data_IF_162412800118
#
_entry.id   IF_162412800118
#
_cell.length_a   1.000
_cell.length_b   1.000
_cell.length_c   1.000
_cell.angle_alpha   90.00
_cell.angle_beta   90.00
_cell.angle_gamma   90.00
#
_symmetry.space_group_name_H-M   'P 1'
#
loop_
_entity.id
_entity.type
_entity.pdbx_description
1 polymer ?
#
# COMPACT_ATOMS: atom_id res chain seq x y z
N UNK A 1 9.86 50.04 -26.11
CA UNK A 1 9.81 48.86 -26.17
C UNK A 1 8.76 48.08 -27.22
N UNK A 2 7.73 48.34 -25.50
CA UNK A 2 5.97 47.37 -25.77
C UNK A 2 5.62 48.04 -27.07
N UNK A 3 5.54 49.24 -27.52
CA UNK A 3 4.97 49.81 -28.81
C UNK A 3 4.99 49.17 -30.09
N UNK A 4 6.42 48.97 -30.24
CA UNK A 4 6.68 47.94 -31.26
C UNK A 4 6.22 46.60 -31.35
N UNK A 5 6.76 45.76 -29.95
CA UNK A 5 6.23 44.33 -30.00
C UNK A 5 4.77 44.64 -30.80
N UNK A 6 3.75 45.16 -30.16
CA UNK A 6 2.37 45.19 -30.29
C UNK A 6 1.98 45.67 -31.84
N UNK A 7 2.49 46.74 -32.31
CA UNK A 7 2.51 46.85 -33.85
C UNK A 7 2.83 45.98 -34.50
N UNK A 8 4.13 44.65 -34.09
CA UNK A 8 4.57 43.45 -34.86
C UNK A 8 3.50 42.43 -35.22
N UNK A 9 3.16 42.19 -33.54
CA UNK A 9 1.54 41.22 -33.65
C UNK A 9 0.77 41.92 -34.04
N UNK A 10 0.11 42.82 -34.18
CA UNK A 10 -1.11 43.65 -34.75
C UNK A 10 -0.86 43.26 -36.17
N UNK A 11 0.28 43.45 -36.79
CA UNK A 11 0.33 43.22 -38.26
C UNK A 11 0.84 41.27 -38.61
N UNK A 12 1.16 40.59 -37.62
CA UNK A 12 1.22 38.90 -37.54
C UNK A 12 -0.43 38.86 -37.51
N UNK A 13 -1.30 39.18 -36.61
CA UNK A 13 -2.51 38.65 -36.57
C UNK A 13 -3.36 39.26 -37.72
N UNK A 14 -3.18 40.06 -38.18
CA UNK A 14 -4.09 40.67 -39.43
C UNK A 14 -3.57 39.66 -40.54
N UNK A 15 -2.16 38.97 -40.76
CA UNK A 15 -1.97 38.41 -42.03
C UNK A 15 -2.48 36.59 -41.90
N UNK A 16 -3.40 36.34 -40.71
CA UNK A 16 -4.12 35.34 -40.70
C UNK A 16 -5.18 35.31 -42.00
N UNK A 17 -5.94 36.12 -41.80
CA UNK A 17 -7.12 35.91 -42.87
C UNK A 17 -8.25 36.70 -42.61
N UNK A 18 -9.23 36.37 -42.81
CA UNK A 18 -10.51 37.14 -42.61
C UNK A 18 -11.94 36.43 -42.05
N UNK A 19 -12.49 36.91 -41.40
CA UNK A 19 -14.04 35.71 -41.79
C UNK A 19 -14.94 36.62 -42.64
N UNK A 20 -16.40 36.67 -43.44
CA UNK A 20 -16.78 37.56 -43.92
C UNK A 20 -18.05 37.14 -43.31
N UNK A 21 -18.32 36.02 -42.63
CA UNK A 21 -20.20 36.40 -42.13
C UNK A 21 -20.27 34.85 -42.28
N UNK A 22 -19.52 33.94 -43.47
CA UNK A 22 -19.96 32.30 -43.67
C UNK A 22 -18.68 31.48 -43.92
N UNK A 23 -17.59 32.32 -44.28
CA UNK A 23 -16.48 31.64 -44.35
C UNK A 23 -14.99 31.82 -43.87
N UNK A 24 -13.89 30.98 -43.59
CA UNK A 24 -13.04 32.06 -43.31
C UNK A 24 -11.94 31.86 -44.39
N UNK A 25 -11.53 32.96 -44.96
CA UNK A 25 -10.29 33.19 -46.34
C UNK A 25 -8.87 33.30 -45.35
N UNK A 26 -8.22 32.52 -45.47
CA UNK A 26 -6.67 32.30 -44.91
C UNK A 26 -6.24 32.86 -46.07
N UNK A 27 -5.14 33.73 -45.30
CA UNK A 27 -3.83 34.11 -46.02
C UNK A 27 -2.86 33.51 -46.60
N UNK A 28 -1.97 33.41 -47.66
CA UNK A 28 -1.08 32.85 -48.35
C UNK A 28 -0.32 32.15 -47.00
N UNK A 29 -0.07 33.13 -46.15
CA UNK A 29 1.77 32.97 -45.57
C UNK A 29 0.82 32.09 -43.84
N UNK A 30 -0.82 32.03 -43.80
CA UNK A 30 -1.08 31.76 -42.40
C UNK A 30 -0.79 30.95 -42.08
N UNK A 31 -0.29 29.59 -42.14
CA UNK A 31 0.53 28.75 -41.54
C UNK A 31 1.70 29.56 -41.21
N UNK A 32 2.32 29.86 -41.34
CA UNK A 32 3.63 30.83 -40.71
C UNK A 32 3.80 31.63 -39.89
N UNK A 33 2.38 32.47 -40.28
CA UNK A 33 2.39 33.00 -39.21
C UNK A 33 1.97 32.98 -37.90
N UNK A 34 1.15 31.43 -37.69
CA UNK A 34 0.57 30.80 -36.82
C UNK A 34 1.58 30.24 -35.93
N UNK A 35 3.29 29.78 -36.57
CA UNK A 35 4.22 29.31 -36.27
C UNK A 35 4.78 30.98 -35.37
N UNK A 36 5.06 31.22 -35.98
CA UNK A 36 5.40 33.03 -35.82
C UNK A 36 4.77 33.29 -34.09
N UNK A 37 3.74 33.25 -33.63
CA UNK A 37 2.34 33.27 -32.78
C UNK A 37 3.03 32.41 -31.90
N UNK A 38 3.51 30.71 -31.85
CA UNK A 38 3.90 30.08 -31.31
C UNK A 38 5.47 30.46 -30.52
N UNK A 39 6.36 30.84 -31.55
CA UNK A 39 7.52 31.18 -31.43
C UNK A 39 7.61 32.48 -30.12
N UNK A 40 6.55 33.40 -30.65
CA UNK A 40 6.31 34.42 -29.57
C UNK A 40 6.00 34.14 -28.31
N UNK A 41 4.73 33.42 -28.39
CA UNK A 41 4.32 32.66 -26.93
C UNK A 41 5.19 31.67 -25.78
N UNK A 42 6.32 31.19 -27.23
CA UNK A 42 7.18 30.36 -26.29
C UNK A 42 8.45 31.09 -25.63
N UNK A 43 8.73 32.67 -25.66
CA UNK A 43 9.58 33.44 -25.95
C UNK A 43 8.80 34.21 -24.82
N UNK A 44 7.39 34.26 -24.55
CA UNK A 44 6.54 35.20 -23.71
C UNK A 44 6.85 35.62 -22.29
N UNK A 45 7.41 36.21 -22.06
CA UNK A 45 7.97 37.12 -20.49
C UNK A 45 7.31 36.83 -19.25
N UNK A 46 7.47 36.50 -18.05
CA UNK A 46 6.49 36.40 -16.73
C UNK A 46 5.42 37.72 -16.76
N UNK A 47 5.47 38.18 -17.43
CA UNK A 47 4.34 39.82 -17.44
C UNK A 47 2.72 39.09 -18.64
N UNK A 48 3.81 38.48 -19.16
CA UNK A 48 2.82 37.55 -20.47
C UNK A 48 2.35 38.53 -21.33
N UNK A 49 2.88 39.98 -21.66
CA UNK A 49 2.72 40.91 -22.59
C UNK A 49 1.73 40.37 -23.96
N UNK A 50 2.77 39.50 -24.53
CA UNK A 50 2.18 38.34 -25.80
C UNK A 50 0.79 38.42 -25.72
N UNK A 51 0.75 37.65 -24.57
CA UNK A 51 -0.36 36.39 -24.10
C UNK A 51 -1.71 37.01 -24.07
N UNK A 52 -1.45 38.77 -23.43
CA UNK A 52 -2.40 39.76 -23.02
C UNK A 52 -2.57 40.44 -24.02
N UNK A 53 -2.09 40.26 -25.49
CA UNK A 53 -1.91 41.08 -26.40
C UNK A 53 -2.70 40.40 -27.47
N UNK A 54 -3.21 39.11 -27.44
CA UNK A 54 -3.80 38.08 -27.98
C UNK A 54 -4.77 37.92 -27.53
N UNK A 55 -5.14 37.75 -26.09
CA UNK A 55 -6.47 37.70 -25.20
C UNK A 55 -7.13 39.39 -25.57
N UNK A 56 -6.71 40.24 -25.63
CA UNK A 56 -6.98 41.72 -26.15
C UNK A 56 -7.71 41.29 -27.23
N UNK A 57 -6.93 41.10 -28.37
CA UNK A 57 -7.60 41.26 -29.93
C UNK A 57 -8.50 40.09 -30.20
N UNK A 58 -8.47 39.10 -29.07
CA UNK A 58 -9.41 38.01 -29.29
C UNK A 58 -9.11 37.06 -30.22
N UNK A 59 -7.94 37.05 -31.16
CA UNK A 59 -7.36 35.76 -31.69
C UNK A 59 -7.93 34.96 -32.03
N UNK A 60 -8.20 33.83 -30.72
CA UNK A 60 -8.48 32.96 -30.69
C UNK A 60 -9.98 32.66 -30.76
N UNK A 61 -10.78 33.45 -30.99
CA UNK A 61 -12.67 33.32 -30.80
C UNK A 61 -12.89 33.99 -32.67
N UNK A 62 -11.72 34.80 -32.84
CA UNK A 62 -11.99 35.69 -33.95
C UNK A 62 -11.55 35.09 -35.49
N UNK A 63 -10.10 34.30 -34.87
CA UNK A 63 -9.34 33.53 -36.23
C UNK A 63 -9.59 32.36 -35.77
N UNK A 64 -8.80 31.92 -34.99
CA UNK A 64 -8.20 30.17 -34.45
C UNK A 64 -9.52 29.68 -34.42
N UNK A 65 -10.20 29.57 -33.84
CA UNK A 65 -11.30 28.68 -33.71
C UNK A 65 -12.30 28.84 -35.02
N UNK A 66 -12.16 29.90 -35.94
CA UNK A 66 -12.77 29.82 -37.35
C UNK A 66 -11.95 29.32 -38.18
N UNK A 67 -10.63 29.54 -38.32
CA UNK A 67 -9.92 28.50 -38.94
C UNK A 67 -10.00 26.87 -38.91
N UNK A 68 -9.96 26.75 -37.41
CA UNK A 68 -10.79 25.16 -37.09
C UNK A 68 -11.41 24.40 -37.81
N UNK A 69 -12.76 25.19 -37.55
CA UNK A 69 -13.91 24.83 -38.32
C UNK A 69 -14.15 24.90 -39.53
N UNK A 70 -13.37 25.62 -39.92
CA UNK A 70 -13.85 26.05 -41.60
C UNK A 70 -12.58 25.14 -42.62
N UNK A 71 -11.35 25.22 -42.03
CA UNK A 71 -10.30 24.40 -42.57
C UNK A 71 -9.78 23.24 -42.29
N UNK A 72 -11.12 22.07 -41.90
CA UNK A 72 -10.78 20.65 -41.19
C UNK A 72 -9.88 19.92 -42.34
N UNK A 73 -9.62 20.32 -43.40
CA UNK A 73 -8.87 19.25 -44.48
C UNK A 73 -7.63 19.67 -44.54
N UNK A 74 -6.81 20.75 -43.70
CA UNK A 74 -5.71 21.49 -44.24
C UNK A 74 -4.93 20.93 -43.07
N UNK A 75 -4.90 19.19 -42.58
CA UNK A 75 -4.15 19.15 -41.54
C UNK A 75 -2.71 19.09 -40.63
N UNK A 76 -1.95 20.05 -41.85
CA UNK A 76 -0.93 20.51 -41.09
C UNK A 76 -1.49 22.04 -40.35
N UNK A 77 -2.44 22.82 -40.45
CA UNK A 77 -2.83 23.96 -39.50
C UNK A 77 -3.69 23.09 -38.67
N UNK A 78 -3.97 22.24 -38.95
CA UNK A 78 -4.66 21.64 -37.44
C UNK A 78 -3.36 21.22 -36.19
N UNK A 79 -2.27 20.56 -37.09
CA UNK A 79 -1.36 19.67 -35.74
C UNK A 79 -0.22 21.38 -35.68
N UNK A 80 -0.27 22.02 -35.98
CA UNK A 80 0.16 23.47 -35.62
C UNK A 80 -0.56 24.00 -34.66
N UNK A 81 -2.06 24.41 -35.08
CA UNK A 81 -3.09 25.09 -34.20
C UNK A 81 -2.99 23.97 -32.90
N UNK A 82 -2.92 23.17 -33.05
CA UNK A 82 -3.26 21.72 -31.16
C UNK A 82 -2.05 21.65 -30.87
N UNK A 83 -0.61 22.05 -31.53
CA UNK A 83 0.31 21.60 -30.84
C UNK A 83 0.81 22.51 -29.68
N UNK A 84 -0.38 23.60 -28.98
CA UNK A 84 -0.31 24.45 -27.83
C UNK A 84 -0.35 23.70 -26.50
N UNK A 85 0.18 23.30 -26.09
CA UNK A 85 -0.44 23.01 -24.28
C UNK A 85 -0.39 24.36 -23.81
N UNK A 86 0.16 25.31 -23.67
CA UNK A 86 0.35 26.74 -23.64
C UNK A 86 -1.05 27.61 -23.63
N UNK A 87 -1.51 27.64 -24.94
CA UNK A 87 -2.67 28.09 -24.58
C UNK A 87 -4.09 28.08 -23.56
N UNK A 88 -3.78 27.56 -22.01
CA UNK A 88 -4.31 27.39 -21.51
C UNK A 88 -4.41 28.82 -20.81
N UNK A 89 -6.13 29.09 -20.53
CA UNK A 89 -6.69 30.59 -21.18
C UNK A 89 -6.33 31.38 -19.66
N UNK A 90 -5.49 32.56 -20.41
CA UNK A 90 -5.57 33.78 -19.09
C UNK A 90 -6.47 34.55 -19.35
N UNK A 91 -7.43 34.78 -18.99
CA UNK A 91 -8.87 35.28 -19.01
C UNK A 91 -8.56 36.70 -18.21
N UNK A 92 -9.56 37.81 -19.07
CA UNK A 92 -9.26 39.52 -18.21
C UNK A 92 -10.17 39.43 -18.28
N UNK A 93 -10.43 39.80 -16.49
CA UNK A 93 -11.56 40.32 -15.83
C UNK A 93 -12.49 41.36 -15.77
N UNK A 94 -13.37 41.77 -17.08
CA UNK A 94 -13.80 42.88 -17.65
C UNK A 94 -14.29 43.76 -16.27
N UNK A 95 -14.06 44.67 -16.27
CA UNK A 95 -14.71 46.17 -15.12
C UNK A 95 -13.96 46.06 -14.17
N UNK A 96 -12.81 45.25 -13.45
CA UNK A 96 -11.71 44.77 -12.68
C UNK A 96 -10.56 45.30 -12.83
N UNK A 97 -9.90 46.80 -11.88
CA UNK A 97 -8.62 46.97 -12.13
C UNK A 97 -7.53 46.37 -11.34
N UNK A 98 -6.83 45.50 -11.80
CA UNK A 98 -5.67 45.28 -10.78
C UNK A 98 -4.78 46.86 -10.32
N UNK A 99 -4.24 46.55 -8.87
CA UNK A 99 -3.14 47.45 -8.64
C UNK A 99 -2.61 48.84 -9.19
N UNK A 100 -3.41 49.64 -9.66
CA UNK A 100 -3.29 50.54 -10.95
C UNK A 100 -4.31 50.98 -12.45
N UNK A 101 -3.88 51.30 -13.22
CA UNK A 101 -5.25 51.23 -14.49
C UNK A 101 -5.05 49.91 -15.01
N UNK A 102 -4.49 48.91 -15.03
CA UNK A 102 -4.29 47.57 -15.94
C UNK A 102 -5.77 46.78 -15.12
N UNK A 103 -6.25 45.91 -16.37
CA UNK A 103 -7.24 44.70 -16.00
C UNK A 103 -6.73 44.24 -15.48
N UNK A 104 -7.47 42.90 -14.28
CA UNK A 104 -7.45 42.33 -13.29
C UNK A 104 -7.28 40.79 -14.84
N UNK A 105 -6.07 40.02 -14.49
CA UNK A 105 -5.90 39.09 -15.12
C UNK A 105 -5.87 37.65 -14.31
N UNK A 106 -6.05 36.48 -14.91
CA UNK A 106 -6.38 35.11 -13.82
C UNK A 106 -6.19 33.98 -15.08
N UNK A 107 -5.35 33.19 -14.60
CA UNK A 107 -4.63 32.01 -15.13
C UNK A 107 -5.85 30.69 -15.56
N UNK A 108 -7.25 30.73 -14.69
CA UNK A 108 -8.29 29.73 -14.68
C UNK A 108 -9.61 30.57 -14.63
N UNK A 109 -10.29 29.51 -15.10
CA UNK A 109 -11.92 30.63 -15.28
C UNK A 109 -12.61 30.54 -13.71
N UNK A 110 -13.05 31.56 -13.56
CA UNK A 110 -13.74 31.12 -12.32
C UNK A 110 -15.12 30.51 -12.74
N UNK A 111 -15.23 29.99 -12.30
CA UNK A 111 -16.50 29.08 -11.69
C UNK A 111 -18.03 29.95 -11.50
N UNK A 112 -17.37 30.99 -10.63
CA UNK A 112 -18.09 32.02 -9.85
C UNK A 112 -17.72 33.13 -9.61
N UNK A 113 -18.40 34.16 -10.02
CA UNK A 113 -17.86 35.74 -9.83
C UNK A 113 -18.03 36.05 -7.97
N UNK A 114 -18.47 35.13 -7.15
CA UNK A 114 -18.64 35.67 -5.99
C UNK A 114 -17.40 35.13 -5.11
N UNK A 115 -16.70 34.69 -5.69
CA UNK A 115 -15.43 34.22 -5.25
C UNK A 115 -14.37 35.40 -5.26
N UNK A 116 -14.69 36.59 -5.37
CA UNK A 116 -14.49 37.95 -5.27
C UNK A 116 -14.44 38.80 -4.14
N UNK A 117 -14.10 37.90 -2.59
CA UNK A 117 -14.30 38.94 -1.67
C UNK A 117 -13.62 40.00 -1.71
N UNK A 118 -13.79 40.92 -1.24
CA UNK A 118 -13.22 42.37 -1.73
C UNK A 118 -13.38 42.78 -0.01
N UNK A 119 -12.80 42.19 1.04
CA UNK A 119 -13.42 42.36 2.58
C UNK A 119 -12.02 43.00 3.10
N UNK A 120 -11.38 43.96 2.75
CA UNK A 120 -9.75 44.61 2.61
C UNK A 120 -11.03 45.97 3.35
N UNK A 121 -11.42 45.72 4.59
CA UNK A 121 -11.04 46.43 6.07
C UNK A 121 -12.03 45.52 7.30
N UNK A 122 -11.63 44.83 7.84
CA UNK A 122 -11.49 44.26 9.01
C UNK A 122 -10.60 43.54 9.64
N UNK A 123 -9.63 44.09 10.11
CA UNK A 123 -8.32 43.39 10.76
C UNK A 123 -8.87 41.98 10.99
N UNK A 124 -9.61 40.63 10.79
CA UNK A 124 -9.54 39.59 11.21
C UNK A 124 -8.13 39.48 12.03
N UNK A 125 -8.01 39.21 13.22
CA UNK A 125 -7.12 38.61 14.29
C UNK A 125 -6.41 37.86 13.84
N UNK A 126 -4.57 38.13 13.36
CA UNK A 126 -4.34 36.86 12.56
C UNK A 126 -4.72 35.52 13.86
N UNK A 127 -4.99 35.07 13.79
CA UNK A 127 -5.04 33.49 14.17
C UNK A 127 -3.97 32.66 13.45
N UNK A 128 -3.06 32.89 14.38
CA UNK A 128 -1.53 32.00 14.00
C UNK A 128 -1.79 31.05 12.75
N UNK A 129 -1.45 30.70 11.38
CA UNK A 129 -1.50 29.91 10.48
C UNK A 129 -1.40 28.24 10.95
N UNK A 130 -0.63 28.01 11.97
CA UNK A 130 -1.01 26.53 12.44
C UNK A 130 -1.78 26.05 12.79
N UNK A 131 -3.04 26.79 12.64
CA UNK A 131 -4.47 25.92 13.53
C UNK A 131 -5.48 26.33 12.36
N UNK A 132 -5.20 26.37 11.18
CA UNK A 132 -6.25 25.96 9.41
C UNK A 132 -5.79 24.71 9.22
N UNK A 133 -5.89 23.57 9.67
CA UNK A 133 -5.90 22.37 8.88
C UNK A 133 -6.71 22.41 7.72
N UNK A 134 -6.09 21.79 6.72
CA UNK A 134 -6.74 21.73 5.20
C UNK A 134 -8.09 21.11 5.09
N UNK A 135 -8.73 22.09 4.66
CA UNK A 135 -9.90 22.43 4.88
C UNK A 135 -10.56 21.69 3.18
N UNK A 136 -10.86 20.34 2.92
CA UNK A 136 -11.54 19.71 1.92
C UNK A 136 -12.83 19.83 2.04
N UNK A 137 -13.97 20.73 1.20
CA UNK A 137 -15.24 20.55 1.27
C UNK A 137 -15.85 19.74 0.35
N UNK A 138 -16.28 18.93 0.58
CA UNK A 138 -17.30 17.72 -0.23
C UNK A 138 -18.08 19.29 -1.29
N UNK A 139 -17.69 19.17 -2.48
CA UNK A 139 -18.53 19.91 -3.23
C UNK A 139 -18.77 18.81 -4.11
N UNK A 140 -20.62 18.33 -4.17
CA UNK A 140 -21.17 17.88 -5.01
C UNK A 140 -21.60 18.65 -6.05
N UNK A 141 -21.09 18.00 -7.14
CA UNK A 141 -21.79 18.90 -8.17
C UNK A 141 -22.73 17.87 -9.28
N UNK A 142 -24.01 18.61 -8.92
CA UNK A 142 -25.30 18.06 -9.40
C UNK A 142 -25.36 18.27 -11.35
N UNK A 143 -24.34 17.72 -12.01
CA UNK A 143 -24.96 18.29 -13.30
C UNK A 143 -26.41 17.97 -13.54
N UNK A 144 -26.75 18.20 -14.88
CA UNK A 144 -27.99 18.20 -15.45
C UNK A 144 -28.05 16.71 -15.68
N UNK A 145 -29.84 16.23 -16.06
CA UNK A 145 -29.66 14.56 -15.68
C UNK A 145 -29.37 13.95 -17.07
N UNK A 146 -29.63 14.92 -18.01
CA UNK A 146 -29.53 14.39 -19.69
C UNK A 146 -27.72 13.89 -19.74
N UNK A 147 -26.83 14.54 -19.12
CA UNK A 147 -25.25 14.59 -18.73
C UNK A 147 -25.10 13.42 -17.53
N UNK A 148 -25.63 13.42 -16.37
CA UNK A 148 -25.86 12.51 -16.00
C UNK A 148 -26.04 11.02 -16.34
N UNK A 149 -27.16 11.03 -17.17
CA UNK A 149 -27.47 9.55 -17.88
C UNK A 149 -26.35 9.54 -18.96
N UNK A 150 -25.94 10.03 -19.89
CA UNK A 150 -24.67 10.25 -20.61
C UNK A 150 -23.23 9.68 -20.19
N UNK A 151 -22.74 10.25 -19.09
CA UNK A 151 -21.64 9.83 -18.41
C UNK A 151 -21.96 8.07 -17.69
N UNK A 152 -23.36 8.38 -17.11
CA UNK A 152 -23.73 6.52 -16.58
C UNK A 152 -23.47 5.61 -17.42
N UNK A 153 -23.97 5.99 -18.81
CA UNK A 153 -23.96 5.23 -20.03
C UNK A 153 -22.21 5.12 -20.33
N UNK A 154 -21.72 6.15 -20.25
CA UNK A 154 -20.02 6.12 -20.68
C UNK A 154 -19.52 4.88 -19.78
N UNK A 155 -19.50 5.19 -18.62
CA UNK A 155 -19.05 4.42 -16.99
C UNK A 155 -19.35 3.06 -17.80
N UNK A 156 -20.43 2.83 -18.10
CA UNK A 156 -20.80 1.72 -18.18
C UNK A 156 -20.13 0.92 -19.41
N UNK A 157 -20.34 0.99 -20.75
CA UNK A 157 -19.23 1.05 -21.97
C UNK A 157 -18.00 0.86 -21.40
N UNK A 158 -17.49 1.83 -20.87
CA UNK A 158 -15.91 1.99 -20.34
C UNK A 158 -15.53 0.71 -19.60
N UNK A 159 -16.01 0.15 -18.38
CA UNK A 159 -15.99 -1.12 -18.00
C UNK A 159 -15.89 -2.10 -18.56
N UNK A 160 -17.48 -2.54 -19.43
CA UNK A 160 -17.21 -3.46 -20.28
C UNK A 160 -15.96 -3.49 -21.29
N UNK A 161 -15.78 -2.37 -21.66
CA UNK A 161 -15.01 -2.46 -23.13
C UNK A 161 -13.13 -2.64 -23.23
N UNK A 162 -12.98 -1.28 -22.19
CA UNK A 162 -11.76 -0.74 -22.36
C UNK A 162 -10.97 -0.63 -20.99
N UNK A 163 -12.08 -0.63 -20.03
CA UNK A 163 -10.86 -0.20 -18.82
C UNK A 163 -9.61 -1.25 -18.22
N UNK A 164 -9.71 -2.64 -18.09
CA UNK A 164 -9.10 -3.58 -17.91
C UNK A 164 -7.74 -3.29 -18.76
N UNK A 165 -8.03 -2.94 -20.13
CA UNK A 165 -6.62 -3.31 -21.24
C UNK A 165 -5.96 -1.45 -20.96
N UNK A 166 -6.88 -0.48 -20.67
CA UNK A 166 -6.51 0.83 -20.03
C UNK A 166 -5.58 1.23 -18.78
N UNK A 167 -5.71 0.13 -18.01
CA UNK A 167 -6.03 0.57 -16.72
C UNK A 167 -4.61 -0.62 -16.79
N UNK A 168 -4.13 -1.39 -17.19
CA UNK A 168 -3.36 -2.48 -17.53
C UNK A 168 -1.81 -1.87 -18.50
N UNK A 169 -2.10 -0.94 -19.45
CA UNK A 169 -1.70 -0.12 -19.97
C UNK A 169 -0.92 1.57 -19.13
N UNK A 170 -1.85 1.99 -18.47
CA UNK A 170 -1.49 2.62 -17.78
C UNK A 170 -1.10 2.55 -16.17
N UNK A 171 -0.35 0.88 -15.92
CA UNK A 171 -0.02 0.73 -14.82
C UNK A 171 1.36 0.01 -15.67
N UNK A 172 1.53 -0.07 -16.58
CA UNK A 172 2.50 -0.86 -17.06
C UNK A 172 3.91 0.60 -17.40
N UNK A 173 3.63 1.93 -17.92
CA UNK A 173 3.55 3.05 -17.59
C UNK A 173 4.31 3.64 -16.51
N UNK A 174 3.89 3.38 -15.45
CA UNK A 174 3.72 4.04 -13.77
C UNK A 174 5.47 2.85 -13.46
N UNK A 175 4.96 2.22 -14.21
CA UNK A 175 6.07 0.78 -13.48
C UNK A 175 7.51 1.09 -14.31
N UNK A 176 7.43 1.72 -15.74
CA UNK A 176 8.77 1.40 -16.71
C UNK A 176 9.36 3.11 -16.12
N UNK A 177 8.46 3.93 -15.81
CA UNK A 177 8.91 4.94 -15.85
C UNK A 177 9.76 5.41 -14.84
N UNK A 178 11.19 5.52 -14.34
CA UNK A 178 11.82 5.51 -13.54
C UNK A 178 11.45 7.30 -13.13
N UNK A 179 10.71 7.90 -13.74
CA UNK A 179 10.95 9.87 -13.46
C UNK A 179 9.35 9.86 -13.42
N UNK A 180 7.96 8.87 -13.61
CA UNK A 180 7.24 9.48 -13.93
C UNK A 180 6.31 10.64 -13.20
N UNK A 181 5.79 11.58 -14.02
CA UNK A 181 5.24 12.79 -13.57
C UNK A 181 4.61 12.48 -12.34
N UNK A 182 4.69 13.08 -11.36
CA UNK A 182 3.85 12.54 -10.24
C UNK A 182 1.70 12.96 -10.31
N UNK A 183 2.18 13.49 -11.27
CA UNK A 183 0.93 13.80 -11.58
C UNK A 183 -0.15 12.54 -12.83
N UNK A 184 0.91 11.85 -13.33
CA UNK A 184 -0.20 10.64 -13.83
C UNK A 184 -0.23 9.74 -13.12
N UNK A 185 0.66 9.08 -11.73
CA UNK A 185 0.46 8.46 -11.06
C UNK A 185 -0.75 8.49 -10.17
N UNK A 186 -1.37 10.06 -9.93
CA UNK A 186 -2.46 10.92 -9.12
C UNK A 186 -3.90 10.06 -9.97
N UNK A 187 -3.77 10.45 -11.34
CA UNK A 187 -4.81 10.46 -12.11
C UNK A 187 -4.62 8.90 -12.43
N UNK A 188 -3.72 7.83 -12.45
CA UNK A 188 -4.18 6.78 -12.20
C UNK A 188 -5.00 6.32 -10.78
N UNK A 189 -4.57 6.35 -9.75
CA UNK A 189 -5.20 6.40 -7.98
C UNK A 189 -6.74 6.64 -7.84
N UNK A 190 -6.57 8.01 -8.76
CA UNK A 190 -7.93 8.37 -8.90
C UNK A 190 -9.53 7.54 -9.47
N UNK A 191 -8.98 7.08 -10.89
CA UNK A 191 -9.50 6.19 -11.89
C UNK A 191 -9.88 4.85 -11.38
N UNK A 192 -8.65 4.51 -10.56
CA UNK A 192 -9.11 3.10 -9.65
C UNK A 192 -10.01 3.74 -8.55
N UNK A 193 -9.92 4.37 -7.58
CA UNK A 193 -10.91 4.70 -6.84
C UNK A 193 -12.36 4.97 -7.45
N UNK A 194 -12.25 5.49 -8.52
CA UNK A 194 -13.58 6.01 -9.29
C UNK A 194 -14.85 4.94 -9.93
N UNK A 195 -13.76 4.14 -10.82
CA UNK A 195 -14.63 3.37 -11.66
C UNK A 195 -15.04 1.83 -10.55
N UNK A 196 -13.89 1.88 -9.76
CA UNK A 196 -14.11 0.55 -8.74
C UNK A 196 -15.33 0.91 -7.87
N UNK A 197 -15.50 1.81 -7.56
CA UNK A 197 -16.52 2.74 -6.95
C UNK A 197 -17.95 2.38 -7.09
N UNK A 198 -18.04 3.03 -8.82
CA UNK A 198 -18.76 2.64 -9.18
C UNK A 198 -19.03 1.20 -9.96
N UNK A 199 -18.51 0.32 -9.91
CA UNK A 199 -18.52 -0.72 -10.34
C UNK A 199 -19.56 -1.62 -8.84
N UNK A 200 -19.04 -0.83 -7.61
CA UNK A 200 -19.26 -1.36 -6.71
C UNK A 200 -20.76 -1.04 -6.04
N UNK A 201 -20.84 -0.29 -6.61
CA UNK A 201 -22.44 0.53 -6.45
C UNK A 201 -23.60 0.38 -7.63
N UNK A 202 -23.17 -0.17 -9.19
CA UNK A 202 -24.12 -0.23 -9.57
C UNK A 202 -24.71 -1.77 -10.29
N UNK A 203 -23.70 -2.49 -10.58
CA UNK A 203 -23.99 -3.86 -11.17
C UNK A 203 -22.50 -4.25 -10.66
N UNK A 204 -22.58 -4.95 -9.31
CA UNK A 204 -20.64 -5.28 -9.04
C UNK A 204 -20.73 -6.64 -9.95
N UNK A 205 -19.97 -6.58 -11.00
CA UNK A 205 -19.36 -7.68 -11.47
C UNK A 205 -17.89 -7.73 -11.30
N UNK A 206 -17.05 -8.71 -11.27
CA UNK A 206 -15.76 -8.75 -11.03
C UNK A 206 -14.83 -8.60 -12.26
N UNK A 207 -15.48 -9.67 -13.43
CA UNK A 207 -14.96 -9.52 -14.96
C UNK A 207 -14.63 -7.72 -15.11
N UNK A 208 -15.02 -7.21 -14.82
CA UNK A 208 -14.86 -5.34 -15.20
C UNK A 208 -13.24 -4.72 -14.50
N UNK A 209 -12.98 -5.56 -13.59
CA UNK A 209 -11.93 -5.05 -12.85
C UNK A 209 -11.07 -5.55 -12.24
N UNK A 210 -10.96 -6.96 -13.16
CA UNK A 210 -9.89 -8.13 -12.91
C UNK A 210 -8.95 -7.51 -12.81
N UNK A 211 -8.11 -6.32 -13.46
CA UNK A 211 -7.02 -6.03 -13.80
C UNK A 211 -6.49 -5.04 -12.35
N UNK A 212 -7.18 -4.52 -11.88
CA UNK A 212 -7.36 -3.40 -10.58
C UNK A 212 -7.55 -4.19 -9.61
N UNK A 213 -7.88 -5.71 -9.44
CA UNK A 213 -8.45 -6.13 -8.07
C UNK A 213 -7.25 -6.81 -7.79
N UNK A 214 -6.23 -6.97 -8.15
CA UNK A 214 -5.03 -7.99 -8.26
C UNK A 214 -3.71 -7.04 -7.11
N UNK A 215 -3.19 -8.39 -6.35
CA UNK A 215 -2.09 -8.24 -5.64
C UNK A 215 -0.72 -7.13 -6.12
N UNK A 216 -0.46 -7.02 -7.24
CA UNK A 216 0.08 -6.23 -7.48
C UNK A 216 -0.14 -4.79 -7.66
N UNK A 217 -1.75 -4.52 -7.75
CA UNK A 217 -1.97 -3.40 -7.77
C UNK A 217 -2.19 -2.79 -6.26
N UNK A 218 -2.20 -4.11 -5.50
CA UNK A 218 -2.67 -3.59 -3.65
C UNK A 218 -1.00 -3.63 -2.90
N UNK A 219 -0.06 -4.19 -4.20
CA UNK A 219 1.48 -3.55 -3.42
C UNK A 219 1.97 -1.91 -4.23
N UNK A 220 1.15 -1.95 -5.23
CA UNK A 220 1.67 -0.53 -6.07
C UNK A 220 0.92 0.90 -5.08
N UNK A 221 -0.31 0.67 -4.81
CA UNK A 221 -0.75 1.65 -4.05
C UNK A 221 -0.03 2.08 -2.37
N UNK A 222 0.14 0.66 -2.23
CA UNK A 222 0.92 0.95 -0.71
C UNK A 222 2.11 1.52 -0.89
N UNK A 223 2.93 1.19 -1.70
CA UNK A 223 4.63 1.68 -2.24
C UNK A 223 4.10 3.21 -2.58
N UNK A 224 2.95 3.70 -3.60
CA UNK A 224 2.68 4.92 -3.25
C UNK A 224 2.16 5.68 -1.87
N UNK A 225 1.89 5.32 -1.27
CA UNK A 225 1.09 5.78 -0.22
C UNK A 225 2.36 6.13 0.85
N UNK A 226 3.96 4.90 0.57
CA UNK A 226 5.18 5.08 1.40
C UNK A 226 5.83 6.37 0.77
N UNK A 227 5.90 6.56 -0.68
CA UNK A 227 6.49 7.45 -1.36
C UNK A 227 6.10 8.75 -0.80
N UNK A 228 4.50 8.93 -0.80
CA UNK A 228 4.01 10.80 -0.72
C UNK A 228 4.18 10.24 0.88
N UNK A 229 4.28 9.88 1.60
CA UNK A 229 4.53 10.14 3.40
C UNK A 229 6.42 10.38 3.12
N UNK A 230 6.86 9.88 2.54
CA UNK A 230 8.28 10.45 2.54
C UNK A 230 8.72 11.32 2.01
N UNK A 231 8.26 11.93 0.55
CA UNK A 231 8.09 13.10 -0.24
C UNK A 231 7.42 14.28 0.78
N UNK A 232 6.51 13.73 1.72
CA UNK A 232 5.76 14.82 2.44
C UNK A 232 7.23 15.68 3.98
N UNK A 233 8.28 14.15 4.10
CA UNK A 233 7.99 14.62 4.89
C UNK A 233 10.09 15.83 4.79
N UNK A 234 10.44 14.76 3.49
CA UNK A 234 11.81 15.46 2.24
C UNK A 234 11.48 16.74 1.90
N UNK A 235 10.29 17.41 1.30
CA UNK A 235 9.98 18.16 0.25
C UNK A 235 8.72 19.01 0.89
N UNK A 236 9.49 19.94 2.35
CA UNK A 236 8.65 20.96 3.44
C UNK A 236 7.92 21.63 2.27
N UNK A 237 8.59 22.06 0.88
CA UNK A 237 7.92 23.40 0.42
C UNK A 237 6.08 22.68 0.00
N UNK A 238 6.61 21.82 -0.51
CA UNK A 238 4.92 21.32 -0.92
C UNK A 238 3.96 19.88 -0.59
N UNK A 239 3.99 20.42 0.73
CA UNK A 239 3.53 19.67 2.18
C UNK A 239 1.94 19.04 1.41
N UNK A 240 1.34 20.56 1.26
CA UNK A 240 -0.55 20.44 0.39
C UNK A 240 -0.66 19.78 -0.27
N UNK A 241 0.70 19.62 -1.04
CA UNK A 241 0.46 18.70 -2.63
C UNK A 241 0.77 17.65 -2.39
N UNK A 242 1.82 17.02 -1.63
CA UNK A 242 1.95 15.39 -1.04
C UNK A 242 0.90 14.83 -0.02
N UNK A 243 0.45 16.06 0.90
CA UNK A 243 -0.64 15.76 1.04
C UNK A 243 -2.20 15.00 1.01
N UNK A 244 -2.28 15.83 -0.49
CA UNK A 244 -3.27 15.67 -1.25
C UNK A 244 -3.48 14.31 -1.88
N UNK A 245 -2.01 14.14 -2.68
CA UNK A 245 -1.99 12.67 -3.11
C UNK A 245 -2.19 11.43 -2.33
N UNK A 246 -1.42 11.93 -0.96
CA UNK A 246 -1.19 10.92 0.06
C UNK A 246 -2.76 10.38 0.45
N UNK A 247 -3.83 11.29 0.93
CA UNK A 247 -5.26 11.18 0.72
C UNK A 247 -6.15 10.03 -0.12
N UNK A 248 -5.43 10.82 -1.87
CA UNK A 248 -5.83 10.20 -2.67
C UNK A 248 -5.79 8.45 -2.97
N UNK A 249 -4.22 8.35 -2.21
CA UNK A 249 -3.86 7.02 -2.60
C UNK A 249 -4.58 6.23 -1.28
N UNK A 250 -5.03 6.63 -0.02
CA UNK A 250 -6.13 6.10 0.45
C UNK A 250 -7.22 5.70 0.52
N UNK A 251 -7.84 6.49 -0.28
CA UNK A 251 -9.20 6.51 -0.95
C UNK A 251 -9.14 5.23 -2.03
N UNK A 252 -7.90 5.08 -2.76
CA UNK A 252 -8.02 4.03 -3.81
C UNK A 252 -7.69 2.76 -2.73
N UNK A 253 -6.92 2.38 -1.87
CA UNK A 253 -6.70 2.15 -1.03
C UNK A 253 -7.61 1.00 -0.56
N UNK A 254 -8.34 2.20 0.14
CA UNK A 254 -10.10 1.88 0.78
C UNK A 254 -11.09 1.49 -0.07
N UNK A 255 -10.97 1.91 -1.27
CA UNK A 255 -12.31 1.48 -2.27
C UNK A 255 -11.62 -0.24 -2.54
N UNK A 256 -10.12 -0.53 -2.95
CA UNK A 256 -9.80 -1.85 -3.17
C UNK A 256 -10.16 -2.92 -2.03
N UNK A 257 -10.03 -2.44 -0.45
CA UNK A 257 -10.61 -3.54 0.19
C UNK A 257 -12.01 -3.36 0.58
N UNK A 258 -12.78 -2.35 0.32
CA UNK A 258 -14.18 -2.69 0.30
C UNK A 258 -14.81 -3.65 -1.01
N UNK A 259 -14.06 -3.31 -2.42
CA UNK A 259 -13.87 -3.91 -3.30
C UNK A 259 -14.01 -5.53 -3.41
N UNK A 260 -13.22 -6.08 -2.02
CA UNK A 260 -13.01 -7.51 -1.65
C UNK A 260 -13.74 -7.80 -0.92
N UNK A 261 -14.65 -6.85 -0.10
CA UNK A 261 -15.80 -7.32 1.11
C UNK A 261 -16.51 -7.24 0.16
N UNK A 262 -16.81 -7.09 -1.14
CA UNK A 262 -18.19 -7.09 -2.36
C UNK A 262 -17.93 -8.79 -2.70
N UNK A 263 -16.36 -9.13 -3.19
CA UNK A 263 -16.01 -10.12 -3.33
C UNK A 263 -16.48 -11.50 -3.08
N UNK A 264 -16.39 -11.04 -1.23
CA UNK A 264 -16.31 -12.81 -0.48
C UNK A 264 -18.25 -12.78 -0.40
N UNK A 265 -19.12 -11.41 -0.96
CA UNK A 265 -20.80 -11.72 -0.96
C UNK A 265 -21.12 -12.49 -2.36
N UNK A 266 -20.63 -12.20 -3.23
CA UNK A 266 -20.80 -13.07 -4.64
C UNK A 266 -20.73 -14.51 -4.55
N UNK A 267 -21.72 -14.99 -5.42
CA UNK A 267 -22.40 -16.24 -5.45
C UNK A 267 -21.41 -17.07 -6.08
N UNK A 268 -20.31 -16.81 -7.05
CA UNK A 268 -19.42 -17.16 -7.67
C UNK A 268 -18.18 -17.56 -6.74
N UNK A 269 -18.00 -19.63 -6.84
CA UNK A 269 -16.92 -19.79 -5.91
C UNK A 269 -15.29 -19.46 -6.29
N UNK A 270 -15.16 -19.03 -7.60
CA UNK A 270 -13.96 -18.73 -8.67
C UNK A 270 -13.73 -17.28 -7.34
N UNK A 271 -14.62 -16.60 -7.59
CA UNK A 271 -14.40 -14.85 -6.85
C UNK A 271 -14.08 -14.78 -5.95
N UNK A 272 -14.56 -15.59 -4.63
CA UNK A 272 -14.56 -15.94 -3.25
C UNK A 272 -13.41 -16.55 -2.98
N UNK A 273 -12.75 -17.38 -3.68
CA UNK A 273 -11.11 -18.08 -3.74
C UNK A 273 -10.23 -16.84 -3.72
N UNK A 274 -10.80 -16.20 -5.36
CA UNK A 274 -9.67 -15.47 -5.60
C UNK A 274 -9.20 -13.41 -4.84
N UNK A 275 -10.25 -13.57 -4.02
CA UNK A 275 -10.38 -12.74 -2.20
C UNK A 275 -9.59 -13.36 -1.13
N UNK A 276 -9.86 -14.56 -1.14
CA UNK A 276 -9.32 -15.27 0.03
C UNK A 276 -7.71 -14.98 -0.37
N UNK A 277 -7.65 -15.74 -1.08
CA UNK A 277 -6.03 -15.52 -1.84
C UNK A 277 -5.50 -13.98 -1.50
N UNK A 278 -5.90 -12.71 -2.28
CA UNK A 278 -5.54 -11.19 -2.13
C UNK A 278 -5.60 -11.21 -0.63
N UNK A 279 -6.56 -11.68 0.50
CA UNK A 279 -6.51 -11.21 1.71
C UNK A 279 -5.26 -12.06 2.60
N UNK A 280 -5.43 -13.07 2.19
CA UNK A 280 -4.36 -13.92 2.58
C UNK A 280 -2.97 -13.13 2.41
N UNK A 281 -2.17 -12.56 1.20
CA UNK A 281 -1.32 -11.77 1.05
C UNK A 281 -1.87 -10.75 1.82
N UNK A 282 -2.66 -10.11 1.79
CA UNK A 282 -2.55 -8.45 2.75
C UNK A 282 -2.33 -8.90 3.92
N UNK A 283 -3.05 -10.33 4.54
CA UNK A 283 -2.36 -10.10 6.25
C UNK A 283 -1.48 -10.79 6.75
N UNK A 284 -0.91 -11.58 5.99
CA UNK A 284 0.56 -12.18 6.30
C UNK A 284 1.66 -11.43 5.63
N UNK A 285 1.76 -10.78 4.97
CA UNK A 285 2.72 -9.49 4.92
C UNK A 285 2.84 -8.01 5.67
N UNK A 286 3.70 -8.34 6.50
CA UNK A 286 4.39 -7.68 7.13
C UNK A 286 3.49 -5.93 6.91
N UNK A 287 4.28 -5.11 5.30
CA UNK A 287 3.91 -4.48 4.89
C UNK A 287 2.80 -3.86 4.62
N UNK A 288 1.79 -4.68 4.46
CA UNK A 288 0.55 -4.22 4.18
C UNK A 288 -0.31 -3.71 5.49
N UNK A 289 0.14 -4.84 6.22
CA UNK A 289 -0.50 -5.08 7.89
C UNK A 289 -0.18 -3.75 8.92
N UNK A 290 1.28 -3.38 8.55
CA UNK A 290 1.78 -1.89 9.21
C UNK A 290 1.16 -0.71 8.75
N UNK A 291 1.22 -0.77 7.43
CA UNK A 291 0.86 0.46 6.41
C UNK A 291 -0.06 1.46 7.24
N UNK A 292 -1.16 1.26 7.31
CA UNK A 292 -2.63 1.92 7.79
C UNK A 292 -2.27 2.34 9.25
N UNK A 293 -1.74 1.16 10.29
CA UNK A 293 -1.61 1.30 11.69
C UNK A 293 -0.16 2.73 11.91
N UNK A 294 1.12 2.47 10.78
CA UNK A 294 2.09 3.31 10.81
C UNK A 294 1.43 4.95 10.37
N UNK A 295 0.32 4.92 9.27
CA UNK A 295 -0.07 6.74 8.70
C UNK A 295 -0.96 6.92 10.44
N UNK A 296 -1.92 5.97 11.09
CA UNK A 296 -2.47 6.79 12.10
C UNK A 296 -1.38 7.05 13.18
N UNK A 297 -0.66 6.39 13.51
CA UNK A 297 0.37 7.21 14.28
C UNK A 297 1.28 8.19 14.08
N UNK A 298 1.88 8.54 12.44
CA UNK A 298 2.20 9.21 11.82
C UNK A 298 0.79 10.46 11.81
N UNK A 299 -0.03 10.43 11.91
CA UNK A 299 -1.05 11.75 11.25
C UNK A 299 -0.50 13.19 12.46
N UNK A 300 -0.62 14.17 11.03
CA UNK A 300 -0.22 15.60 11.99
C UNK A 300 -1.34 16.40 11.74
N UNK A 301 -2.03 16.86 11.71
CA UNK A 301 -3.33 17.54 12.03
C UNK A 301 -2.86 18.96 11.09
N UNK A 302 -1.21 19.40 11.40
CA UNK A 302 -0.63 21.04 10.79
C UNK A 302 -0.71 20.30 9.08
N UNK A 303 -0.21 18.70 8.80
CA UNK A 303 0.09 18.61 7.78
C UNK A 303 -1.18 17.85 6.61
N UNK A 304 -2.08 17.38 7.19
CA UNK A 304 -2.99 16.43 7.08
C UNK A 304 -4.41 17.10 6.84
N UNK A 305 -5.20 17.01 6.26
CA UNK A 305 -7.24 17.44 6.16
C UNK A 305 -7.63 16.39 7.61
N UNK A 306 -8.93 17.06 7.68
CA UNK A 306 -9.72 15.79 8.79
C UNK A 306 -10.53 15.39 8.15
N UNK A 307 -11.11 15.58 6.82
CA UNK A 307 -11.27 14.21 5.99
C UNK A 307 -10.40 13.49 5.51
N UNK A 308 -8.84 13.70 5.44
CA UNK A 308 -7.90 12.45 5.43
C UNK A 308 -8.06 11.64 6.52
N UNK A 309 -8.10 12.25 8.29
CA UNK A 309 -8.40 11.26 9.42
C UNK A 309 -9.51 10.09 9.40
N UNK A 310 -10.72 10.96 8.75
CA UNK A 310 -12.01 10.23 8.72
C UNK A 310 -11.93 9.27 7.73
N UNK A 311 -11.26 9.34 6.67
CA UNK A 311 -11.10 8.56 5.22
C UNK A 311 -9.72 7.47 6.12
N UNK A 312 -9.28 7.72 7.10
CA UNK A 312 -8.28 6.90 7.53
C UNK A 312 -8.72 5.81 8.49
N UNK A 313 -9.51 6.10 9.20
CA UNK A 313 -9.93 5.97 10.43
C UNK A 313 -10.86 4.76 10.04
N UNK A 314 -11.74 5.08 8.47
CA UNK A 314 -12.56 4.47 8.30
C UNK A 314 -11.81 3.04 7.88
N UNK A 315 -11.10 3.70 6.84
CA UNK A 315 -10.09 2.48 6.52
C UNK A 315 -9.64 1.28 6.99
N UNK A 316 -8.75 1.94 8.92
CA UNK A 316 -8.53 1.57 9.93
C UNK A 316 -9.53 0.28 10.28
N UNK A 317 -10.85 0.63 10.63
CA UNK A 317 -11.94 0.51 10.76
C UNK A 317 -12.41 -1.32 9.78
N UNK A 318 -12.46 -0.72 8.63
CA UNK A 318 -12.80 -1.45 7.38
C UNK A 318 -11.52 -2.34 7.36
N UNK A 319 -10.53 -2.55 7.18
CA UNK A 319 -9.11 -3.21 7.59
C UNK A 319 -9.13 -4.51 8.58
N UNK A 320 -9.49 -3.58 10.13
CA UNK A 320 -9.66 -4.35 11.20
C UNK A 320 -10.90 -5.62 11.28
N UNK A 321 -12.04 -5.32 10.41
CA UNK A 321 -13.30 -5.56 10.16
C UNK A 321 -13.04 -6.91 9.30
N UNK A 322 -12.24 -6.45 8.46
CA UNK A 322 -12.08 -7.70 7.38
C UNK A 322 -11.12 -8.98 8.12
N UNK A 323 -10.21 -8.67 8.90
CA UNK A 323 -8.91 -9.06 9.72
C UNK A 323 -9.79 -10.10 10.45
N UNK A 324 -10.88 -9.25 11.39
CA UNK A 324 -12.03 -10.17 12.35
C UNK A 324 -12.65 -11.26 11.68
N UNK A 325 -13.25 -11.26 10.60
CA UNK A 325 -13.76 -11.88 9.77
C UNK A 325 -12.79 -12.96 9.11
N UNK A 326 -11.87 -12.63 8.67
CA UNK A 326 -10.76 -13.70 8.63
C UNK A 326 -10.28 -14.54 9.75
N UNK A 327 -10.33 -14.32 10.81
CA UNK A 327 -9.55 -14.95 12.48
C UNK A 327 -11.15 -15.83 12.75
N UNK A 328 -12.17 -15.07 12.27
CA UNK A 328 -13.23 -16.11 12.84
C UNK A 328 -13.03 -17.65 12.93
N UNK A 329 -13.88 -18.39 14.06
CA UNK A 329 -13.40 -19.59 14.51
C UNK A 329 -13.69 -20.82 13.27
N UNK A 330 -13.48 -21.35 12.47
CA UNK A 330 -13.49 -21.82 10.84
C UNK A 330 -12.17 -21.29 9.73
N UNK A 331 -11.87 -20.22 9.69
CA UNK A 331 -10.74 -20.48 8.80
C UNK A 331 -9.52 -19.71 9.22
N UNK A 332 -8.91 -20.88 10.22
CA UNK A 332 -7.41 -20.92 10.78
C UNK A 332 -6.40 -20.73 10.25
N UNK A 333 -6.22 -19.98 9.42
CA UNK A 333 -4.95 -19.14 8.48
C UNK A 333 -3.58 -18.89 8.86
N UNK A 334 -3.95 -17.73 9.87
CA UNK A 334 -3.41 -16.84 10.51
C UNK A 334 -2.73 -17.31 11.77
N UNK A 335 -1.22 -18.16 11.31
CA UNK A 335 -0.22 -18.28 12.16
C UNK A 335 0.68 -16.99 12.25
N UNK A 336 0.70 -16.70 13.84
CA UNK A 336 1.20 -15.83 14.38
C UNK A 336 2.94 -15.90 14.60
N UNK A 337 3.74 -15.82 13.36
CA UNK A 337 5.06 -15.91 13.94
C UNK A 337 5.69 -15.06 15.28
N UNK A 338 5.72 -15.99 16.59
CA UNK A 338 6.27 -14.86 17.68
C UNK A 338 7.78 -14.38 17.83
N UNK A 339 8.00 -13.11 17.55
CA UNK A 339 9.38 -12.47 17.10
C UNK A 339 9.78 -12.51 18.59
N UNK A 340 10.97 -13.11 18.48
CA UNK A 340 12.03 -13.16 19.92
C UNK A 340 12.39 -12.03 19.69
N UNK A 341 12.02 -11.82 20.90
CA UNK A 341 12.31 -9.92 21.31
C UNK A 341 13.70 -9.87 21.46
N UNK A 342 14.50 -9.31 20.75
CA UNK A 342 16.27 -8.70 20.81
C UNK A 342 16.37 -8.20 21.99
N UNK A 343 17.21 -8.65 22.96
CA UNK A 343 17.18 -8.15 24.23
C UNK A 343 18.79 -7.57 24.05
N UNK A 344 18.53 -5.99 23.95
CA UNK A 344 19.75 -4.86 24.15
C UNK A 344 20.07 -5.24 25.43
N UNK A 345 21.83 -5.28 25.11
CA UNK A 345 22.55 -5.38 26.64
C UNK A 345 22.16 -4.26 26.81
N UNK A 346 21.81 -3.93 28.60
CA UNK A 346 22.52 -3.11 29.42
C UNK A 346 23.10 -3.80 30.74
N UNK A 347 24.33 -3.17 31.20
CA UNK A 347 25.16 -3.81 32.07
C UNK A 347 24.98 -4.40 33.13
N UNK A 348 25.12 -5.85 33.74
CA UNK A 348 25.65 -5.54 35.76
C UNK A 348 25.00 -6.12 36.20
N UNK A 349 24.67 -7.36 36.06
CA UNK A 349 24.42 -8.72 37.35
C UNK A 349 23.45 -8.32 38.53
N UNK A 350 23.08 -9.40 38.98
CA UNK A 350 22.37 -9.66 40.08
C UNK A 350 21.29 -9.21 40.77
N UNK A 351 19.98 -9.81 39.94
CA UNK A 351 18.86 -9.98 40.64
C UNK A 351 19.21 -11.80 41.61
N UNK A 352 18.43 -10.95 42.68
CA UNK A 352 18.00 -11.77 43.34
C UNK A 352 16.11 -12.40 43.43
N UNK A 353 15.95 -13.09 44.09
CA UNK A 353 14.71 -14.29 43.71
C UNK A 353 13.93 -14.57 42.95
N UNK A 354 13.14 -15.51 42.76
CA UNK A 354 11.80 -15.60 42.80
C UNK A 354 11.04 -17.01 42.52
N UNK A 355 10.51 -17.71 43.38
CA UNK A 355 9.16 -18.66 43.74
C UNK A 355 8.12 -17.55 42.80
N UNK A 356 7.38 -18.69 42.08
CA UNK A 356 5.87 -18.27 42.09
C UNK A 356 5.42 -16.84 42.69
N UNK A 357 5.05 -15.84 42.37
CA UNK A 357 4.58 -15.73 41.00
C UNK A 357 4.67 -15.37 40.15
N UNK A 358 5.79 -16.12 39.58
CA UNK A 358 6.06 -15.98 37.84
C UNK A 358 5.96 -17.00 37.11
N UNK A 359 6.19 -16.81 35.62
CA UNK A 359 5.90 -17.68 34.86
C UNK A 359 6.85 -19.13 35.05
N UNK A 360 6.47 -19.65 35.78
CA UNK A 360 7.10 -21.32 35.56
C UNK A 360 7.47 -21.36 34.34
N UNK A 361 8.63 -21.76 33.51
CA UNK A 361 9.42 -21.85 32.46
C UNK A 361 9.45 -23.38 33.11
N UNK A 362 8.65 -24.16 31.53
CA UNK A 362 9.26 -25.82 31.53
C UNK A 362 10.85 -25.98 31.92
N UNK A 363 11.26 -26.99 32.95
CA UNK A 363 12.51 -26.52 33.50
C UNK A 363 13.03 -26.97 32.60
N UNK A 364 14.09 -26.25 31.75
CA UNK A 364 15.34 -26.35 31.40
C UNK A 364 15.58 -28.01 31.42
N UNK A 365 15.99 -29.03 30.45
CA UNK A 365 16.62 -30.13 30.40
C UNK A 365 17.84 -30.75 31.76
N UNK A 366 18.76 -29.49 31.97
CA UNK A 366 19.77 -29.07 32.96
C UNK A 366 19.05 -29.49 34.46
N UNK A 367 18.05 -28.24 34.48
CA UNK A 367 17.32 -28.36 35.80
C UNK A 367 16.26 -29.54 35.85
N UNK A 368 15.98 -30.59 35.14
CA UNK A 368 15.27 -31.37 35.35
C UNK A 368 16.56 -32.81 35.57
N UNK A 369 17.49 -32.55 34.83
CA UNK A 369 18.28 -33.52 35.26
C UNK A 369 19.52 -33.24 36.70
N UNK A 370 19.27 -31.96 37.10
CA UNK A 370 19.61 -31.64 38.77
C UNK A 370 18.70 -32.59 39.53
N UNK A 371 17.66 -32.60 39.32
CA UNK A 371 16.78 -32.92 40.06
C UNK A 371 16.81 -34.60 39.90
N UNK A 372 17.19 -34.90 39.10
CA UNK A 372 16.75 -36.39 38.81
C UNK A 372 18.07 -37.37 39.15
N UNK A 373 19.27 -36.62 38.83
CA UNK A 373 20.70 -37.28 38.95
C UNK A 373 20.80 -37.41 40.79
N UNK A 374 20.79 -36.91 41.60
CA UNK A 374 20.68 -37.17 42.67
C UNK A 374 19.96 -38.75 43.39
N UNK A 375 18.52 -38.51 42.95
CA UNK A 375 17.80 -39.52 42.91
C UNK A 375 18.54 -41.20 42.37
N UNK A 376 18.40 -40.47 40.93
CA UNK A 376 19.21 -41.80 40.31
C UNK A 376 20.43 -42.39 40.55
N UNK A 377 20.99 -41.70 41.92
CA UNK A 377 22.38 -41.93 42.46
C UNK A 377 22.04 -42.60 43.45
N UNK A 378 21.29 -42.45 44.09
CA UNK A 378 20.29 -42.86 45.27
C UNK A 378 19.50 -44.65 44.90
N UNK A 379 19.08 -44.68 44.47
CA UNK A 379 17.90 -45.62 43.45
C UNK A 379 19.22 -46.74 42.79
N UNK A 380 20.43 -46.27 42.36
CA UNK A 380 21.51 -46.84 41.67
C UNK A 380 22.60 -47.50 42.97
N UNK A 381 22.34 -46.76 43.92
CA UNK A 381 23.40 -48.12 45.20
C UNK A 381 21.66 -49.02 46.19
N UNK A 382 20.91 -48.37 46.10
CA UNK A 382 19.47 -49.60 47.01
C UNK A 382 18.52 -50.22 46.00
N UNK A 383 19.11 -50.13 44.64
CA UNK A 383 17.65 -50.81 43.83
C UNK A 383 18.52 -52.65 44.14
N UNK A 384 17.23 -53.39 43.99
CA UNK A 384 16.84 -54.44 43.61
C UNK A 384 16.08 -54.52 42.14
N UNK A 385 16.76 -54.91 41.18
CA UNK A 385 16.36 -54.69 39.74
C UNK A 385 15.19 -55.30 39.30
N UNK A 386 13.74 -54.73 39.16
CA UNK A 386 12.81 -55.88 38.33
C UNK A 386 13.16 -55.98 36.44
N UNK A 387 13.05 -57.05 36.44
CA UNK A 387 13.55 -57.75 34.91
C UNK A 387 12.68 -57.20 34.65
N UNK A 388 13.26 -56.43 33.18
CA UNK A 388 12.24 -55.95 32.29
C UNK A 388 12.36 -56.37 30.89
N UNK A 389 11.65 -56.93 29.60
CA UNK A 389 12.07 -57.30 28.44
C UNK A 389 11.76 -55.69 27.64
N UNK A 390 13.13 -55.51 27.26
CA UNK A 390 13.34 -54.27 26.08
C UNK A 390 13.24 -54.07 24.43
N UNK A 391 12.79 -55.10 23.90
CA UNK A 391 12.38 -55.21 22.85
C UNK A 391 11.06 -55.95 22.96
N UNK A 392 10.07 -55.63 21.57
CA UNK A 392 8.91 -56.60 21.73
C UNK A 392 9.06 -57.23 20.52
N UNK A 393 9.40 -58.66 20.79
CA UNK A 393 9.03 -60.05 19.95
C UNK A 393 8.39 -60.17 18.44
N UNK A 394 7.41 -59.62 19.14
CA UNK A 394 6.00 -59.79 17.78
C UNK A 394 5.99 -58.30 17.06
N UNK A 395 6.78 -57.82 17.26
CA UNK A 395 7.06 -56.68 16.06
C UNK A 395 8.00 -57.42 14.59
N UNK A 396 7.34 -57.36 13.56
CA UNK A 396 8.49 -57.34 12.20
C UNK A 396 9.46 -56.29 11.88
N UNK A 397 9.78 -55.25 12.90
CA UNK A 397 10.69 -54.64 12.62
C UNK A 397 12.29 -55.25 13.33
N UNK A 398 13.06 -55.43 12.95
CA UNK A 398 14.50 -55.79 12.89
C UNK A 398 14.69 -55.34 14.47
N UNK A 399 15.88 -56.15 14.96
CA UNK A 399 16.25 -55.87 16.87
C UNK A 399 16.70 -54.52 16.27
N UNK A 400 17.82 -54.65 15.67
CA UNK A 400 18.76 -52.83 15.40
C UNK A 400 17.90 -51.62 15.59
N UNK A 401 16.60 -52.06 14.82
CA UNK A 401 15.81 -50.66 14.68
C UNK A 401 15.19 -50.66 16.01
N UNK A 402 14.68 -51.58 16.94
CA UNK A 402 13.87 -51.41 18.02
C UNK A 402 14.65 -50.52 19.31
N UNK A 403 16.16 -50.43 18.57
CA UNK A 403 17.12 -49.66 19.63
C UNK A 403 16.39 -48.23 19.74
N UNK A 404 16.03 -47.58 18.85
CA UNK A 404 16.14 -46.25 18.97
C UNK A 404 14.30 -46.06 19.43
N UNK A 405 13.94 -47.17 19.95
CA UNK A 405 12.28 -47.36 20.48
C UNK A 405 12.55 -47.22 21.93
N UNK A 406 13.82 -48.21 22.20
CA UNK A 406 14.45 -48.01 23.88
C UNK A 406 14.99 -47.76 24.25
N UNK A 407 15.56 -46.78 23.45
CA UNK A 407 16.10 -45.32 24.27
C UNK A 407 15.30 -44.19 24.95
N UNK A 408 13.93 -43.87 23.64
CA UNK A 408 12.51 -43.17 23.89
C UNK A 408 11.85 -43.48 24.79
N UNK A 409 11.92 -45.12 25.18
CA UNK A 409 10.90 -45.52 26.33
C UNK A 409 12.16 -45.43 27.78
N UNK A 410 13.20 -45.70 27.52
CA UNK A 410 14.20 -44.98 28.78
C UNK A 410 14.12 -43.15 29.17
N UNK A 411 14.20 -42.79 28.02
CA UNK A 411 14.22 -40.71 28.07
C UNK A 411 12.53 -40.43 29.00
N UNK A 412 11.75 -41.27 28.15
CA UNK A 412 10.32 -40.80 28.81
C UNK A 412 10.29 -41.18 30.23
N UNK A 413 10.55 -42.81 30.61
CA UNK A 413 10.45 -43.25 31.84
C UNK A 413 11.29 -41.86 32.58
N UNK A 414 12.66 -41.81 32.41
CA UNK A 414 13.08 -40.86 33.29
C UNK A 414 12.63 -39.35 33.45
N UNK A 415 11.92 -39.05 32.12
CA UNK A 415 11.18 -37.35 32.25
C UNK A 415 9.63 -37.97 33.63
N UNK A 416 9.52 -39.39 33.65
CA UNK A 416 7.99 -39.69 34.35
C UNK A 416 8.53 -39.46 36.12
N UNK A 417 9.72 -39.59 36.03
CA UNK A 417 10.54 -39.99 37.66
C UNK A 417 10.36 -41.45 37.88
N UNK A 418 10.39 -42.54 37.11
CA UNK A 418 9.98 -43.90 36.83
C UNK A 418 11.35 -44.25 36.92
N UNK A 419 12.58 -44.05 37.99
CA UNK A 419 14.07 -44.55 37.70
C UNK A 419 14.35 -45.91 38.10
N UNK A 420 13.58 -46.65 38.80
CA UNK A 420 14.14 -47.61 38.89
C UNK A 420 13.74 -48.90 37.63
N UNK A 421 12.56 -48.41 36.86
CA UNK A 421 12.18 -49.06 35.91
C UNK A 421 13.15 -48.45 34.20
N UNK A 422 13.45 -47.07 34.25
CA UNK A 422 14.53 -46.64 33.71
C UNK A 422 15.93 -46.90 33.91
N UNK A 423 16.41 -47.49 34.81
CA UNK A 423 17.54 -48.37 34.83
C UNK A 423 17.49 -49.97 34.69
N UNK A 424 16.59 -50.46 35.04
CA UNK A 424 15.91 -51.86 35.22
C UNK A 424 15.96 -51.89 33.10
N UNK A 425 15.42 -51.39 32.65
CA UNK A 425 15.26 -51.36 30.95
C UNK A 425 16.45 -50.93 30.18
N UNK A 426 17.45 -50.29 31.00
CA UNK A 426 18.66 -50.13 30.51
C UNK A 426 19.53 -51.15 30.79
N UNK A 427 20.01 -51.67 31.57
CA UNK A 427 20.40 -52.99 32.07
C UNK A 427 19.87 -54.51 31.26
N UNK A 428 18.58 -54.34 30.77
CA UNK A 428 18.37 -54.87 30.10
C UNK A 428 18.81 -55.22 28.80
N UNK A 429 17.98 -53.90 28.14
CA UNK A 429 18.80 -52.97 27.11
C UNK A 429 20.32 -53.85 26.61
N UNK A 430 21.32 -53.41 27.36
CA UNK A 430 22.41 -53.78 27.41
C UNK A 430 22.83 -54.75 27.34
N UNK A 431 21.81 -55.98 28.01
CA UNK A 431 22.46 -57.51 27.97
C UNK A 431 22.13 -58.14 26.39
N UNK A 432 21.24 -57.23 25.35
CA UNK A 432 20.85 -57.77 24.17
C UNK A 432 21.72 -56.79 23.35
N UNK A 433 22.17 -55.72 23.44
CA UNK A 433 22.72 -54.80 22.55
C UNK A 433 24.10 -54.34 23.35
N UNK A 434 25.05 -55.49 23.13
CA UNK A 434 26.13 -55.20 24.23
C UNK A 434 27.28 -54.79 23.14
N UNK A 435 27.02 -54.55 21.88
CA UNK A 435 28.24 -54.42 20.94
C UNK A 435 28.12 -52.66 20.73
N UNK A 436 27.25 -52.46 20.91
CA UNK A 436 27.00 -50.58 20.48
C UNK A 436 26.99 -49.55 21.67
N UNK A 437 27.96 -48.78 21.34
CA UNK A 437 28.17 -47.54 22.53
C UNK A 437 27.17 -46.82 23.10
N UNK A 438 25.96 -47.29 22.91
CA UNK A 438 25.29 -46.32 23.70
C UNK A 438 24.44 -46.51 25.19
N UNK A 439 24.77 -47.99 24.99
CA UNK A 439 23.88 -48.90 26.39
C UNK A 439 25.07 -49.02 27.14
N UNK A 440 26.35 -48.76 27.09
CA UNK A 440 27.85 -49.09 27.42
C UNK A 440 27.99 -50.88 27.66
N UNK A 441 29.04 -51.36 28.36
CA UNK A 441 29.46 -52.20 27.92
C UNK A 441 29.23 -53.43 28.92
N UNK A 442 29.15 -54.46 29.04
CA UNK A 442 28.73 -55.60 29.93
C UNK A 442 28.84 -55.53 31.21
N UNK A 443 30.45 -54.65 31.53
CA UNK A 443 31.21 -55.36 32.96
C UNK A 443 31.61 -53.08 33.17
N UNK A 444 30.39 -52.67 33.61
CA UNK A 444 30.60 -51.11 33.23
C UNK A 444 30.55 -50.30 34.71
N UNK A 445 31.13 -50.19 35.21
CA UNK A 445 31.03 -49.05 36.53
C UNK A 445 30.07 -48.35 37.09
N UNK A 446 29.40 -47.94 37.67
CA UNK A 446 28.32 -47.45 38.16
C UNK A 446 28.30 -45.57 37.68
N UNK A 447 29.53 -45.18 38.05
CA UNK A 447 29.73 -43.96 37.38
C UNK A 447 29.62 -43.63 36.01
N UNK A 448 29.70 -44.61 35.25
CA UNK A 448 29.70 -44.97 33.29
C UNK A 448 28.11 -45.10 33.17
N UNK A 449 27.04 -46.23 33.94
CA UNK A 449 26.17 -45.95 33.97
C UNK A 449 25.30 -44.82 34.07
N UNK A 450 25.88 -43.90 35.58
CA UNK A 450 25.09 -42.85 35.13
C UNK A 450 25.23 -41.50 33.96
N UNK A 451 26.55 -41.94 33.76
CA UNK A 451 26.53 -40.88 31.91
C UNK A 451 25.84 -41.61 31.15
N UNK A 452 25.59 -42.57 30.97
CA UNK A 452 24.88 -42.98 29.18
C UNK A 452 23.66 -42.94 29.70
N UNK A 453 23.00 -43.04 31.25
CA UNK A 453 21.27 -42.32 31.48
C UNK A 453 21.17 -40.77 31.15
N UNK A 454 22.14 -40.26 31.43
CA UNK A 454 22.20 -38.71 31.20
C UNK A 454 22.73 -38.42 29.57
N UNK A 455 23.49 -39.27 28.97
CA UNK A 455 23.26 -39.11 27.33
C UNK A 455 22.10 -39.30 26.15
N UNK A 456 21.88 -40.72 26.93
CA UNK A 456 20.23 -40.51 27.07
C UNK A 456 19.12 -39.71 26.75
N UNK A 457 19.23 -39.37 28.36
CA UNK A 457 18.15 -38.40 28.59
C UNK A 457 18.15 -36.91 28.11
N UNK A 458 20.13 -36.17 27.43
CA UNK A 458 19.67 -34.93 26.59
C UNK A 458 19.58 -35.61 25.12
N UNK A 459 19.95 -37.02 24.87
CA UNK A 459 19.40 -37.47 23.40
C UNK A 459 18.38 -36.17 22.91
N UNK A 460 18.69 -36.04 21.43
CA UNK A 460 17.15 -35.68 20.61
C UNK A 460 16.91 -36.47 19.90
N UNK A 461 15.80 -37.41 20.78
CA UNK A 461 15.86 -38.58 19.80
C UNK A 461 14.32 -38.79 19.61
N UNK A 462 13.93 -37.46 18.91
CA UNK A 462 12.58 -37.25 18.18
C UNK A 462 11.85 -37.80 18.81
N UNK A 463 11.18 -37.04 20.19
CA UNK A 463 9.84 -37.11 20.48
C UNK A 463 9.33 -36.35 21.44
N UNK A 464 8.32 -35.56 21.89
CA UNK A 464 7.38 -35.07 23.10
C UNK A 464 6.72 -36.33 23.61
#
# INVERSE_FOLDING_TARGET
>A
MADYLSAELTATCAVLGYFDGTDYHLDKNCLDVIKDLIRYLRRDDDTHTIRRFLGRTKLLQTDLVKIFIHHVKYTELWDVLLRHSRFGGTYIVQNMKATGENQMICHKPYQKIETLEFGHNKKRVKRRKDKMGVQDTKVERTSVLSVRLFLKEFCVEFLSGAYNSVMKFARSCIINVTDGEASETTSYLWAVRFFMEFNRHYKFEVKYVSETISTEVFYLVQRQMERYYEMMITDKKKIPLWSRRLHLALKAYQELLNTLMAMDKSIDHGVRESSKIIKSNIFYVSEYRETIFSQLLCFDETKMSRQYLVDLVTTAHIFLKMLEHFCQKGQRQLVVQQTKLKRKKAKGRKTEPAHEENVTPTPTLEERWDIIGPELSAVMRDAVVPEMIPFDATLDTPIDDQKSDAMKKIQKLMRQRNLEQALGLLRAAREIWSENDCFGRADIPPEEEFLALREIFFADLGGE
#
